data_IF_212610909684
#
_entry.id   IF_212610909684
#
_cell.length_a   1.000
_cell.length_b   1.000
_cell.length_c   1.000
_cell.angle_alpha   90.00
_cell.angle_beta   90.00
_cell.angle_gamma   90.00
#
_symmetry.space_group_name_H-M   'P 1'
#
loop_
_entity.id
_entity.type
_entity.pdbx_description
1 polymer ?
#
# COMPACT_ATOMS: atom_id res chain seq x y z
N UNK A 1 -4.50 -18.87 -3.65
CA UNK A 1 -4.23 -18.21 -4.95
C UNK A 1 -4.76 -16.59 -3.91
N UNK A 2 -3.50 -16.05 -4.38
CA UNK A 2 -3.85 -14.25 -4.22
C UNK A 2 -5.03 -13.54 -4.93
N UNK A 3 -5.77 -12.58 -4.23
CA UNK A 3 -6.97 -12.15 -4.58
C UNK A 3 -6.36 -11.12 -4.92
N UNK A 4 -7.33 -10.49 -6.25
CA UNK A 4 -6.99 -9.12 -6.73
C UNK A 4 -8.67 -7.92 -5.90
N UNK A 5 -8.45 -7.06 -5.32
CA UNK A 5 -9.33 -6.64 -4.88
C UNK A 5 -9.49 -4.95 -5.67
N UNK A 6 -10.42 -4.95 -6.38
CA UNK A 6 -10.25 -3.34 -7.19
C UNK A 6 -11.22 -2.62 -6.59
N UNK A 7 -11.35 -1.39 -5.91
CA UNK A 7 -12.68 -0.67 -5.37
C UNK A 7 -12.85 0.05 -6.22
N UNK A 8 -14.57 -0.39 -5.94
CA UNK A 8 -15.65 0.63 -6.85
C UNK A 8 -16.31 1.70 -5.85
N UNK A 9 -15.67 1.84 -4.47
CA UNK A 9 -16.53 3.25 -3.78
C UNK A 9 -16.61 4.69 -4.34
N UNK A 10 -17.43 5.27 -4.51
CA UNK A 10 -17.76 6.53 -5.10
C UNK A 10 -16.60 7.23 -4.68
N UNK A 11 -16.51 7.55 -3.06
CA UNK A 11 -15.26 8.37 -2.72
C UNK A 11 -14.11 8.05 -3.19
N UNK A 12 -13.73 6.83 -3.30
CA UNK A 12 -12.45 6.72 -4.04
C UNK A 12 -12.39 6.90 -5.01
N UNK A 13 -13.21 6.58 -5.71
CA UNK A 13 -13.44 6.77 -7.42
C UNK A 13 -13.43 8.50 -7.62
N UNK A 14 -14.16 9.09 -6.90
CA UNK A 14 -14.39 10.79 -7.25
C UNK A 14 -12.97 11.07 -7.02
N UNK A 15 -12.11 10.67 -6.23
CA UNK A 15 -10.43 11.36 -5.46
C UNK A 15 -9.75 10.76 -6.54
N UNK A 16 -10.25 10.08 -6.99
CA UNK A 16 -8.80 9.24 -8.03
C UNK A 16 -9.10 10.01 -9.51
N UNK A 17 -10.19 10.88 -9.58
CA UNK A 17 -10.32 11.30 -10.99
C UNK A 17 -9.39 12.78 -10.65
N UNK A 18 -9.83 13.79 -9.51
CA UNK A 18 -8.62 14.50 -9.16
C UNK A 18 -7.11 14.27 -9.35
N UNK A 19 -6.74 13.14 -8.14
CA UNK A 19 -5.37 12.83 -8.31
C UNK A 19 -4.84 11.76 -9.84
N UNK A 20 -5.94 11.86 -10.93
CA UNK A 20 -5.43 11.52 -12.33
C UNK A 20 -5.12 12.98 -13.06
N UNK A 21 -5.43 14.03 -12.79
CA UNK A 21 -5.94 15.35 -13.37
C UNK A 21 -4.06 15.70 -13.62
N UNK A 22 -4.02 16.75 -14.61
CA UNK A 22 -3.19 16.45 -15.11
C UNK A 22 -2.03 18.52 -14.46
N UNK A 23 -3.94 19.38 -14.10
CA UNK A 23 -3.56 20.36 -13.53
C UNK A 23 -3.92 20.39 -11.92
N UNK A 24 -4.13 18.85 -11.51
CA UNK A 24 -3.66 19.02 -9.58
C UNK A 24 -2.62 19.06 -9.29
N UNK A 25 -2.22 20.38 -8.42
CA UNK A 25 -1.09 20.64 -7.76
C UNK A 25 -0.26 19.61 -6.92
N UNK A 26 1.15 19.84 -6.57
CA UNK A 26 1.34 18.71 -5.62
C UNK A 26 0.73 18.97 -4.23
N UNK A 27 0.54 19.74 -3.63
CA UNK A 27 0.06 20.08 -2.48
C UNK A 27 -1.53 19.16 -2.20
N UNK A 28 -2.52 19.20 -3.36
CA UNK A 28 -3.68 18.39 -3.13
C UNK A 28 -3.45 17.37 -3.74
N UNK A 29 -2.99 16.94 -4.42
CA UNK A 29 -2.13 15.59 -5.16
C UNK A 29 -1.68 14.78 -3.80
N UNK A 30 -1.21 15.22 -3.21
CA UNK A 30 -0.55 14.99 -1.58
C UNK A 30 -1.65 14.54 -0.82
N UNK A 31 -2.67 15.22 -0.40
CA UNK A 31 -3.31 15.17 0.45
C UNK A 31 -4.44 14.73 0.08
N UNK A 32 -4.82 13.90 -1.70
CA UNK A 32 -5.61 13.25 -2.24
C UNK A 32 -5.13 11.82 -2.06
N UNK A 33 -3.84 11.59 -2.48
CA UNK A 33 -3.47 10.14 -2.25
C UNK A 33 -3.50 9.49 -0.31
N UNK A 34 -3.23 10.75 0.26
CA UNK A 34 -3.32 10.68 1.51
C UNK A 34 -5.05 10.15 2.56
N UNK A 35 -5.75 10.66 1.50
CA UNK A 35 -7.38 10.69 1.98
C UNK A 35 -7.39 8.84 1.21
N UNK A 36 -6.88 9.21 -0.18
CA UNK A 36 -7.52 7.78 -0.58
C UNK A 36 -6.42 6.49 -0.13
N UNK A 37 -5.74 6.56 0.73
CA UNK A 37 -4.52 5.70 1.16
C UNK A 37 -5.52 5.19 2.48
N UNK A 38 -6.20 6.02 3.30
CA UNK A 38 -7.10 6.23 4.52
C UNK A 38 -7.93 5.17 4.30
N UNK A 39 -9.40 5.85 2.92
CA UNK A 39 -9.84 4.67 2.63
C UNK A 39 -9.71 3.65 2.40
N UNK A 40 -8.72 3.41 1.63
CA UNK A 40 -8.45 2.00 1.12
C UNK A 40 -8.20 0.96 2.15
N UNK A 41 -7.46 1.99 3.74
CA UNK A 41 -6.68 1.05 4.65
C UNK A 41 -7.70 0.54 5.29
N UNK A 42 -9.06 1.55 5.14
CA UNK A 42 -10.33 0.86 6.28
C UNK A 42 -10.76 -0.89 5.43
N UNK A 43 -11.22 -0.59 4.42
CA UNK A 43 -10.98 -1.80 3.76
C UNK A 43 -10.30 -2.98 3.68
N UNK A 44 -9.05 -2.68 3.68
CA UNK A 44 -8.00 -3.19 3.76
C UNK A 44 -7.53 -4.37 5.18
N UNK A 45 -8.59 -3.66 5.91
CA UNK A 45 -8.69 -4.07 7.70
C UNK A 45 -9.51 -4.63 7.58
N UNK A 46 -10.81 -4.65 6.90
CA UNK A 46 -12.17 -5.39 7.17
C UNK A 46 -11.92 -6.84 7.71
N UNK A 47 -11.19 -7.36 7.69
CA UNK A 47 -11.02 -9.07 8.16
C UNK A 47 -10.23 -9.02 9.16
N UNK A 48 -9.55 -8.28 10.14
CA UNK A 48 -8.67 -8.63 11.31
C UNK A 48 -9.44 -8.75 12.53
N UNK A 49 -8.81 -9.84 13.23
CA UNK A 49 -9.16 -10.77 13.98
C UNK A 49 -9.44 -9.73 14.98
N UNK A 50 -10.61 -10.20 15.89
CA UNK A 50 -11.13 -9.16 17.53
C UNK A 50 -11.12 -10.76 18.19
N UNK A 51 -10.60 -9.97 19.27
CA UNK A 51 -10.42 -11.09 20.62
C UNK A 51 -11.72 -10.13 21.81
N UNK A 52 -12.09 -10.86 22.51
CA UNK A 52 -13.15 -10.66 23.98
C UNK A 52 -11.91 -10.22 24.52
N UNK A 53 -12.51 -8.57 25.43
CA UNK A 53 -12.27 -7.72 26.36
C UNK A 53 -13.06 -7.77 27.40
N UNK A 54 -12.67 -8.15 28.52
CA UNK A 54 -13.20 -6.97 29.53
C UNK A 54 -13.51 -6.09 29.61
N UNK A 55 -14.23 -4.85 29.88
CA UNK A 55 -13.98 -3.49 29.97
C UNK A 55 -15.05 -2.87 31.05
N UNK A 56 -14.61 -2.11 31.94
CA UNK A 56 -15.66 -1.19 32.68
C UNK A 56 -16.01 0.13 31.87
N UNK A 57 -17.57 0.62 31.81
CA UNK A 57 -18.04 1.26 31.18
C UNK A 57 -17.91 2.43 32.49
N UNK A 58 -18.79 3.59 32.06
CA UNK A 58 -19.00 4.58 33.38
C UNK A 58 -20.57 3.89 34.08
N UNK A 59 -21.06 2.87 33.30
CA UNK A 59 -22.59 2.49 34.09
C UNK A 59 -21.98 1.13 34.11
N UNK A 60 -21.43 0.09 33.65
CA UNK A 60 -21.39 -1.06 34.02
C UNK A 60 -20.16 -1.64 33.77
N UNK A 61 -19.87 -3.28 33.69
CA UNK A 61 -18.93 -4.15 33.08
C UNK A 61 -19.27 -4.58 31.92
N UNK A 62 -18.56 -4.44 30.75
CA UNK A 62 -18.96 -5.78 29.74
C UNK A 62 -18.02 -6.32 28.68
N UNK A 63 -18.37 -7.29 28.40
CA UNK A 63 -17.20 -7.78 27.45
C UNK A 63 -17.20 -6.95 25.84
N UNK A 64 -16.08 -6.63 25.37
CA UNK A 64 -16.02 -5.47 24.30
C UNK A 64 -14.90 -6.36 23.40
N UNK A 65 -15.17 -6.14 22.26
CA UNK A 65 -14.28 -6.66 20.57
C UNK A 65 -12.95 -5.69 20.73
N UNK A 66 -12.12 -6.15 20.68
CA UNK A 66 -10.40 -5.32 20.66
C UNK A 66 -10.00 -6.38 19.67
N UNK A 67 -9.32 -5.32 19.18
CA UNK A 67 -8.06 -6.12 17.72
C UNK A 67 -7.05 -7.19 18.45
N UNK A 68 -7.48 -8.36 18.22
CA UNK A 68 -6.10 -9.16 18.62
C UNK A 68 -4.45 -9.60 18.28
N UNK A 69 -3.88 -10.02 19.00
CA UNK A 69 -2.60 -10.16 18.55
C UNK A 69 -1.81 -8.07 18.35
N UNK A 70 -0.84 -8.69 17.31
CA UNK A 70 0.08 -7.49 17.27
C UNK A 70 -0.65 -6.73 16.24
N UNK A 71 -1.01 -5.93 15.73
CA UNK A 71 -1.42 -4.79 15.54
C UNK A 71 -0.88 -4.55 13.89
N UNK A 72 -1.16 -3.69 13.11
CA UNK A 72 -0.40 -3.66 11.56
C UNK A 72 0.72 -3.41 12.15
N UNK A 73 1.66 -3.54 10.45
CA UNK A 73 2.68 -2.84 10.42
C UNK A 73 2.90 -2.20 8.94
N UNK A 74 3.23 -1.32 8.14
CA UNK A 74 3.06 -0.33 7.23
C UNK A 74 4.27 0.08 6.60
N UNK A 75 3.96 -0.90 5.55
CA UNK A 75 5.85 -0.90 4.61
C UNK A 75 5.77 0.18 3.65
N UNK A 76 5.89 1.33 3.22
CA UNK A 76 6.14 2.42 2.02
C UNK A 76 7.41 1.59 1.53
N UNK A 77 6.91 1.63 0.24
CA UNK A 77 8.03 1.66 -1.05
C UNK A 77 8.43 3.00 -1.24
N UNK A 78 10.26 3.37 -0.74
CA UNK A 78 10.50 4.64 -1.08
C UNK A 78 10.77 4.93 -2.04
N UNK A 79 10.44 5.83 -2.69
CA UNK A 79 9.95 7.37 -1.93
C UNK A 79 8.38 7.69 -1.97
N UNK A 80 8.19 6.55 -3.28
CA UNK A 80 6.36 7.37 -3.44
C UNK A 80 5.76 6.87 -2.43
N UNK A 81 5.51 6.00 -1.81
CA UNK A 81 4.74 5.24 -0.68
C UNK A 81 4.69 5.99 0.70
N UNK A 82 5.47 6.88 1.00
CA UNK A 82 5.13 7.73 1.72
C UNK A 82 4.21 8.41 1.74
N UNK A 83 3.54 8.93 0.43
CA UNK A 83 2.42 9.26 0.18
C UNK A 83 1.35 9.04 0.77
N UNK A 84 1.04 7.56 1.12
CA UNK A 84 -0.11 7.06 1.77
C UNK A 84 -0.19 6.30 3.03
N UNK A 85 0.87 6.74 3.82
CA UNK A 85 1.50 6.28 4.97
C UNK A 85 0.65 7.23 6.04
N UNK A 86 1.07 8.23 5.91
CA UNK A 86 -0.37 9.22 7.22
C UNK A 86 -1.69 8.63 7.19
N UNK A 87 -2.11 8.77 6.21
CA UNK A 87 -3.65 8.39 5.96
C UNK A 87 -3.99 7.17 6.80
N UNK A 88 -3.06 5.97 6.65
CA UNK A 88 -3.10 4.87 6.93
C UNK A 88 -3.05 5.04 8.53
N UNK A 89 -1.97 5.68 9.10
CA UNK A 89 -1.44 5.78 10.65
C UNK A 89 -2.82 7.11 11.13
N UNK A 90 -3.42 7.52 10.33
CA UNK A 90 -4.53 8.45 10.80
C UNK A 90 -5.88 7.48 11.31
N UNK A 91 -5.98 6.73 10.31
CA UNK A 91 -6.67 5.37 10.72
C UNK A 91 -6.39 4.57 11.84
N UNK A 92 -5.23 4.09 11.62
CA UNK A 92 -4.51 3.22 12.87
C UNK A 92 -3.46 3.55 13.73
N UNK A 93 -3.35 4.50 14.75
CA UNK A 93 -2.23 5.32 14.99
C UNK A 93 -1.31 4.11 15.75
N UNK A 94 -1.37 3.17 16.52
CA UNK A 94 -0.90 2.49 16.97
C UNK A 94 0.02 1.00 15.68
N UNK A 95 -0.91 1.86 14.27
CA UNK A 95 0.61 0.71 13.42
C UNK A 95 2.06 0.92 13.56
N UNK A 96 3.04 0.41 13.53
CA UNK A 96 4.37 0.24 12.69
C UNK A 96 4.46 0.79 11.69
N UNK A 97 5.95 1.26 11.87
CA UNK A 97 5.82 1.48 10.30
C UNK A 97 7.06 0.97 9.89
N UNK A 98 7.74 0.49 8.52
CA UNK A 98 8.74 0.18 8.73
C UNK A 98 9.10 0.78 6.92
N UNK A 99 10.53 0.61 6.63
CA UNK A 99 10.94 1.47 5.49
C UNK A 99 11.90 0.57 4.19
N UNK A 100 11.30 0.56 3.18
CA UNK A 100 11.87 -0.50 2.04
C UNK A 100 12.26 0.54 0.91
N UNK A 101 13.65 1.12 0.65
CA UNK A 101 13.93 1.75 -0.39
C UNK A 101 14.68 0.99 -1.41
N UNK A 102 14.21 1.03 -2.41
CA UNK A 102 14.60 0.68 -3.65
C UNK A 102 14.77 1.65 -4.61
N UNK A 103 15.62 1.05 -6.06
CA UNK A 103 16.21 1.74 -6.66
C UNK A 103 16.66 0.60 -8.40
N UNK A 104 16.38 1.44 -9.14
CA UNK A 104 16.43 0.68 -10.49
C UNK A 104 18.21 0.50 -10.97
N UNK A 105 18.55 -0.59 -11.37
CA UNK A 105 19.89 -0.53 -11.23
C UNK A 105 19.95 -0.44 -12.46
N UNK A 106 20.73 1.03 -13.29
CA UNK A 106 20.59 1.44 -14.51
C UNK A 106 20.92 0.26 -15.71
N UNK A 107 22.03 -0.59 -14.99
CA UNK A 107 22.53 -1.93 -16.34
C UNK A 107 21.38 -3.01 -16.14
N UNK A 108 21.18 -3.50 -15.09
CA UNK A 108 20.60 -4.44 -15.32
C UNK A 108 19.02 -4.59 -15.51
N UNK A 109 18.46 -3.00 -15.09
CA UNK A 109 17.02 -2.87 -14.70
C UNK A 109 16.29 -3.36 -13.83
N UNK A 110 17.45 -4.15 -12.75
CA UNK A 110 16.30 -4.88 -11.65
C UNK A 110 15.97 -3.84 -10.81
N UNK A 111 14.86 -3.94 -10.02
CA UNK A 111 15.04 -3.42 -8.38
C UNK A 111 16.32 -3.93 -7.54
N UNK A 112 16.55 -2.94 -7.30
CA UNK A 112 18.08 -3.56 -5.79
C UNK A 112 17.55 -2.73 -4.85
N UNK A 113 17.62 -3.63 -3.29
CA UNK A 113 17.13 -2.67 -2.18
C UNK A 113 18.45 -1.87 -1.92
N UNK A 114 18.56 -0.67 -1.62
CA UNK A 114 19.39 -0.19 -0.64
C UNK A 114 19.12 0.23 0.88
N UNK A 115 18.16 0.18 1.14
CA UNK A 115 17.45 0.72 2.82
C UNK A 115 16.13 -0.39 2.79
N UNK A 116 16.28 -1.00 4.14
CA UNK A 116 15.99 -1.71 4.99
C UNK A 116 15.25 -1.30 6.45
N UNK A 117 14.75 -0.80 6.85
CA UNK A 117 14.06 -0.31 8.24
C UNK A 117 12.96 -1.04 9.09
N UNK A 118 12.36 -1.93 9.63
CA UNK A 118 11.55 -2.53 9.89
C UNK A 118 11.56 -3.05 11.35
N UNK A 119 10.05 -3.08 11.68
CA UNK A 119 9.88 -3.33 13.63
C UNK A 119 10.52 -4.66 13.38
N UNK A 120 11.28 -4.42 14.94
CA UNK A 120 11.18 -6.25 15.41
C UNK A 120 10.62 -7.24 15.19
N UNK A 121 9.47 -7.39 15.06
CA UNK A 121 8.44 -7.88 15.55
C UNK A 121 7.60 -7.83 14.15
N UNK A 122 7.85 -7.80 13.11
CA UNK A 122 7.58 -7.66 11.71
C UNK A 122 7.39 -9.05 11.50
N UNK A 123 7.39 -10.34 12.23
CA UNK A 123 7.08 -11.36 11.96
C UNK A 123 5.67 -12.06 12.28
N UNK A 124 4.91 -11.02 13.09
CA UNK A 124 4.00 -10.85 14.02
C UNK A 124 3.12 -10.37 13.42
N UNK A 125 3.63 -9.60 12.36
CA UNK A 125 2.31 -8.42 12.29
C UNK A 125 1.27 -8.87 11.15
N UNK A 126 0.49 -7.92 10.66
CA UNK A 126 -0.53 -8.28 9.66
C UNK A 126 0.72 -6.92 9.11
N UNK A 127 1.15 -7.12 7.72
CA UNK A 127 2.18 -5.85 7.13
C UNK A 127 0.97 -5.59 5.77
N UNK A 128 1.15 -4.17 5.61
CA UNK A 128 0.75 -3.57 4.57
C UNK A 128 1.81 -2.79 3.61
N UNK A 129 2.07 -3.15 2.57
CA UNK A 129 3.19 -2.68 1.48
C UNK A 129 2.24 -1.33 1.24
N UNK A 130 2.78 -0.81 0.84
CA UNK A 130 1.71 1.08 0.17
C UNK A 130 3.05 1.07 -0.98
N UNK A 131 2.42 1.12 -2.29
CA UNK A 131 2.98 2.34 -3.58
C UNK A 131 2.18 2.26 -4.38
N UNK A 132 1.74 3.68 -4.46
CA UNK A 132 1.46 4.48 -5.24
C UNK A 132 0.95 3.87 -6.71
N UNK A 133 1.80 3.22 -7.42
CA UNK A 133 1.55 2.05 -8.50
C UNK A 133 2.27 1.06 -8.68
N UNK A 134 1.07 -0.05 -8.95
CA UNK A 134 1.81 -1.27 -9.42
C UNK A 134 1.98 -1.49 -11.15
N UNK A 135 2.58 -0.46 -11.40
CA UNK A 135 3.46 -1.24 -13.08
C UNK A 135 3.83 -2.03 -13.35
N UNK A 136 5.17 -1.84 -13.70
CA UNK A 136 6.08 -3.31 -13.79
C UNK A 136 6.29 -4.49 -12.95
N UNK A 137 5.73 -4.26 -11.35
CA UNK A 137 5.49 -4.98 -10.65
C UNK A 137 7.04 -4.98 -10.03
N UNK A 138 8.09 -5.10 -10.55
CA UNK A 138 9.77 -4.89 -10.18
C UNK A 138 10.30 -4.23 -8.92
N UNK A 139 9.59 -3.04 -8.65
CA UNK A 139 9.35 -2.72 -7.36
C UNK A 139 8.51 -3.31 -6.31
N UNK A 140 7.58 -4.00 -6.24
CA UNK A 140 6.33 -4.35 -5.24
C UNK A 140 6.65 -5.60 -5.23
N UNK A 141 7.67 -6.47 -6.01
CA UNK A 141 8.24 -8.13 -5.20
C UNK A 141 9.12 -7.68 -5.15
N UNK A 142 10.05 -7.60 -5.35
CA UNK A 142 11.25 -6.88 -4.90
C UNK A 142 11.50 -6.95 -3.23
N UNK A 143 10.54 -5.53 -2.63
CA UNK A 143 9.91 -5.64 -1.57
C UNK A 143 9.23 -6.55 -1.03
N UNK A 144 8.19 -7.46 -1.35
CA UNK A 144 7.73 -8.44 -1.00
C UNK A 144 9.09 -9.44 -0.58
N UNK A 145 9.40 -10.19 -1.79
CA UNK A 145 10.78 -10.65 -0.99
C UNK A 145 11.75 -10.63 0.01
N UNK A 146 11.80 -9.14 -0.29
CA UNK A 146 13.13 -8.96 0.78
C UNK A 146 11.98 -8.85 2.58
N UNK A 147 11.03 -8.76 2.19
CA UNK A 147 9.70 -8.73 3.78
C UNK A 147 9.84 -10.51 4.16
N UNK A 148 9.48 -11.03 3.30
CA UNK A 148 9.44 -12.63 2.62
C UNK A 148 10.60 -13.45 3.71
N UNK A 149 12.33 -12.68 2.99
CA UNK A 149 13.53 -13.33 3.75
C UNK A 149 14.00 -12.72 4.94
N UNK A 150 12.93 -11.87 5.67
CA UNK A 150 13.11 -11.25 7.08
C UNK A 150 11.80 -12.37 7.69
N UNK A 151 11.83 -13.47 7.26
CA UNK A 151 10.46 -13.93 8.24
C UNK A 151 9.00 -13.18 7.81
N UNK A 152 8.97 -12.12 7.44
CA UNK A 152 7.21 -12.07 7.03
C UNK A 152 6.46 -12.92 6.75
N UNK A 153 5.33 -12.84 6.98
CA UNK A 153 4.50 -13.89 6.53
C UNK A 153 3.39 -13.32 6.04
N UNK A 154 2.31 -12.52 7.17
CA UNK A 154 0.88 -11.69 6.66
C UNK A 154 1.15 -10.64 6.09
N UNK A 155 1.37 -10.92 4.71
CA UNK A 155 1.55 -9.77 3.70
C UNK A 155 0.66 -9.46 2.92
N UNK A 156 -0.01 -8.15 2.93
CA UNK A 156 -1.06 -7.35 1.52
C UNK A 156 -0.05 -6.30 1.04
N UNK A 157 -0.50 -6.05 -0.37
CA UNK A 157 -0.04 -4.93 -0.90
C UNK A 157 -1.17 -4.06 -1.58
N UNK A 158 -1.04 -2.58 -1.45
CA UNK A 158 -1.84 -1.94 -1.53
C UNK A 158 -1.33 -0.56 -2.35
N UNK A 159 -2.02 -0.26 -3.87
CA UNK A 159 -1.59 0.93 -4.32
C UNK A 159 -2.75 1.30 -4.88
N UNK A 160 -3.06 2.59 -5.42
CA UNK A 160 -3.74 3.34 -6.23
C UNK A 160 -4.13 2.81 -7.44
N UNK A 161 -3.29 2.71 -8.26
CA UNK A 161 -3.37 2.45 -9.84
C UNK A 161 -2.38 1.27 -10.07
N UNK A 162 -3.25 0.09 -11.09
CA UNK A 162 -1.90 -0.77 -11.24
C UNK A 162 -2.35 -1.04 -12.97
N UNK A 163 -1.63 -1.98 -13.42
CA UNK A 163 -1.51 -2.31 -14.79
C UNK A 163 -1.50 -3.74 -15.32
N UNK A 164 -2.19 -4.54 -15.65
CA UNK A 164 -2.67 -5.63 -15.48
C UNK A 164 -0.98 -6.77 -15.37
N UNK A 165 -0.23 -5.91 -16.34
CA UNK A 165 1.29 -6.66 -16.26
C UNK A 165 1.61 -7.05 -15.08
N UNK A 166 1.90 -5.60 -14.29
CA UNK A 166 2.10 -5.28 -13.10
C UNK A 166 1.75 -6.80 -12.20
N UNK A 167 0.32 -6.62 -12.07
CA UNK A 167 -0.67 -7.75 -11.44
C UNK A 167 -0.54 -9.00 -11.15
N UNK A 168 -0.36 -9.50 -12.73
CA UNK A 168 0.12 -10.79 -13.27
C UNK A 168 1.44 -11.22 -12.52
N UNK A 169 2.58 -10.47 -13.08
CA UNK A 169 3.08 -10.95 -12.36
C UNK A 169 3.65 -10.78 -10.66
N UNK A 170 3.17 -9.89 -9.71
CA UNK A 170 3.04 -9.95 -9.07
C UNK A 170 2.34 -11.50 -8.36
N UNK A 171 0.81 -12.18 -8.70
CA UNK A 171 0.74 -13.29 -8.92
C UNK A 171 1.81 -14.28 -8.84
N UNK A 172 2.26 -14.32 -10.06
CA UNK A 172 3.41 -15.30 -10.26
C UNK A 172 4.40 -15.64 -9.12
N UNK A 173 4.83 -14.13 -9.02
CA UNK A 173 6.13 -14.33 -7.57
C UNK A 173 5.74 -14.46 -6.45
N UNK A 174 4.26 -13.96 -5.94
CA UNK A 174 3.85 -14.00 -4.72
C UNK A 174 2.38 -14.24 -4.92
N UNK A 175 2.06 -15.50 -5.35
CA UNK A 175 1.05 -16.25 -5.12
C UNK A 175 0.24 -16.34 -3.82
N UNK A 176 0.54 -15.75 -2.72
CA UNK A 176 0.37 -15.73 -1.26
C UNK A 176 -0.45 -14.34 -0.89
N UNK A 177 0.06 -13.14 -1.78
CA UNK A 177 0.08 -11.88 -1.59
C UNK A 177 -1.19 -11.39 -2.11
N UNK A 178 -2.32 -10.75 -1.35
CA UNK A 178 -3.27 -10.34 -1.71
C UNK A 178 -3.09 -8.73 -2.02
N UNK A 179 -3.67 -8.65 -3.32
CA UNK A 179 -3.44 -7.00 -4.15
C UNK A 179 -5.18 -6.38 -3.89
N UNK A 180 -4.72 -5.23 -3.37
CA UNK A 180 -5.44 -3.89 -3.24
C UNK A 180 -5.26 -2.85 -4.11
N UNK A 181 -6.32 -2.19 -4.74
CA UNK A 181 -6.33 -1.36 -5.98
C UNK A 181 -7.56 -0.40 -6.55
N UNK A 182 -7.18 0.51 -5.78
CA UNK A 182 -8.39 1.85 -6.12
C UNK A 182 -8.92 1.93 -8.00
N UNK A 183 -8.20 1.53 -8.58
CA UNK A 183 -8.04 1.22 -10.32
C UNK A 183 -7.25 0.41 -10.82
N UNK A 184 -7.97 -0.58 -11.48
CA UNK A 184 -7.09 -1.04 -12.61
C UNK A 184 -6.79 -0.75 -13.93
N UNK A 185 -6.28 0.24 -14.56
CA UNK A 185 -5.81 0.53 -15.40
C UNK A 185 -6.05 -0.37 -16.79
N UNK A 186 -5.61 0.07 -18.06
CA UNK A 186 -5.85 -0.64 -19.22
C UNK A 186 -4.55 -1.50 -19.54
N UNK A 187 -3.32 -0.69 -19.48
CA UNK A 187 -1.66 -1.77 -20.11
C UNK A 187 -0.82 -0.40 -19.39
N UNK A 188 0.41 -1.13 -19.92
CA UNK A 188 1.31 -0.17 -19.87
C UNK A 188 1.79 -0.03 -21.19
N UNK A 189 2.29 1.42 -21.60
CA UNK A 189 3.09 2.04 -22.43
C UNK A 189 4.41 1.56 -22.77
N UNK A 190 5.18 1.85 -24.00
CA UNK A 190 5.93 1.72 -24.87
C UNK A 190 7.32 2.54 -23.45
N UNK A 191 6.98 3.09 -22.35
CA UNK A 191 7.88 3.67 -21.67
C UNK A 191 7.84 2.96 -20.32
N UNK A 192 6.76 1.87 -20.33
CA UNK A 192 6.37 1.84 -18.87
C UNK A 192 5.62 2.16 -17.92
N UNK A 193 4.83 3.39 -18.75
CA UNK A 193 4.23 3.91 -17.41
C UNK A 193 2.53 3.65 -17.73
N UNK A 194 1.69 3.71 -16.89
CA UNK A 194 0.60 2.85 -16.94
C UNK A 194 -0.21 3.81 -16.99
N UNK A 195 -1.51 3.21 -18.44
CA UNK A 195 -2.37 4.01 -19.06
C UNK A 195 -3.92 3.87 -18.67
N UNK A 196 -4.77 5.00 -18.44
CA UNK A 196 -4.38 6.29 -18.52
C UNK A 196 -3.52 6.17 -17.55
N UNK A 197 -3.26 6.21 -16.73
CA UNK A 197 -2.77 6.32 -15.40
C UNK A 197 -3.01 7.64 -14.71
N UNK A 198 -1.42 8.24 -14.11
CA UNK A 198 -1.64 9.44 -13.10
C UNK A 198 -0.47 10.33 -13.23
N UNK A 199 0.83 9.40 -14.40
CA UNK A 199 1.89 10.35 -14.23
C UNK A 199 3.01 9.46 -13.77
N UNK A 200 4.18 10.48 -13.26
CA UNK A 200 4.51 10.26 -11.97
C UNK A 200 4.54 10.27 -10.66
N UNK A 201 3.68 9.49 -9.36
CA UNK A 201 3.56 9.84 -8.53
C UNK A 201 4.26 10.34 -7.75
N UNK A 202 5.85 10.10 -7.92
CA UNK A 202 7.08 10.03 -6.72
C UNK A 202 7.17 11.61 -7.46
N UNK A 203 7.35 12.02 -8.47
CA UNK A 203 7.54 13.68 -8.57
C UNK A 203 6.05 14.35 -8.65
N UNK A 204 4.84 13.78 -8.88
CA UNK A 204 3.93 14.70 -8.69
C UNK A 204 3.91 15.01 -6.75
N UNK A 205 4.23 13.85 -6.23
CA UNK A 205 4.12 13.85 -4.63
C UNK A 205 4.94 14.84 -3.89
N UNK A 206 6.00 14.98 -4.39
CA UNK A 206 7.40 15.71 -4.13
C UNK A 206 7.79 17.11 -4.55
N UNK A 207 7.39 17.30 -6.05
CA UNK A 207 7.25 18.40 -6.82
C UNK A 207 8.37 18.37 -7.25
N UNK A 208 9.33 17.32 -7.95
CA UNK A 208 10.55 17.12 -8.37
C UNK A 208 10.90 17.02 -9.69
N UNK A 209 9.63 17.70 -10.67
CA UNK A 209 9.85 17.71 -11.70
C UNK A 209 9.17 19.39 -11.63
#
# INVERSE_FOLDING_TARGET
MSKVHVFDHPLIQHKLSYIRGVNTGTKEFRELVDEVGMLMAYEVTRDLELQDVDIETPVTKMTAKRLAGKKLAIVPILRAGLGMTDGILSLVPAARVGHIGLYRDPETLKAVEYFAKLPQDITERQIIVVDPMLATGASAIEAITSLKKRGAKNIRFMCLIAAPEGVEKMHEAHPDVDIYIAALDEKLNDKAYITPGLGDAGDRLFGTK
#
